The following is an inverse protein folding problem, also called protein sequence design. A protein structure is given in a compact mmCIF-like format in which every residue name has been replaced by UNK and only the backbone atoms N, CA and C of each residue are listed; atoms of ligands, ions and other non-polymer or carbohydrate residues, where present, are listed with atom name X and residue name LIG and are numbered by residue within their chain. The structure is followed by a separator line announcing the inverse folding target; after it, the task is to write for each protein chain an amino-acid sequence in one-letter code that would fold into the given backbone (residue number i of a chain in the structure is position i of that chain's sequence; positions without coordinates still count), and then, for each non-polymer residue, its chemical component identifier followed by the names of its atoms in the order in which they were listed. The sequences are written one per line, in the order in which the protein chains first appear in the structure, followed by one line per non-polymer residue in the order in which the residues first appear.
data_IF_520805089758
#
_entry.id   IF_520805089758
#
_cell.length_a   1.000
_cell.length_b   1.000
_cell.length_c   1.000
_cell.angle_alpha   90.00
_cell.angle_beta   90.00
_cell.angle_gamma   90.00
#
_symmetry.space_group_name_H-M   'P 1'
#
loop_
_entity.id
_entity.type
_entity.pdbx_description
1 polymer ?
#
# COMPACT_ATOMS: atom_id res chain seq x y z
N UNK A 1 3.58 -12.62 -7.97
CA UNK A 1 4.23 -11.88 -7.51
C UNK A 1 3.16 -11.43 -5.98
N UNK A 2 4.09 -10.27 -5.26
CA UNK A 2 3.05 -9.77 -4.21
C UNK A 2 3.32 -8.93 -4.14
N UNK A 3 2.43 -7.47 -4.13
CA UNK A 3 1.87 -6.03 -4.26
C UNK A 3 1.87 -5.39 -3.12
N UNK A 4 2.52 -4.30 -3.33
CA UNK A 4 2.06 -3.32 -1.78
C UNK A 4 0.75 -2.26 -1.98
N UNK A 5 -0.06 -1.67 -0.86
CA UNK A 5 -1.18 -1.35 -1.00
C UNK A 5 -0.86 -0.24 -1.15
N UNK A 6 0.82 0.12 -0.99
CA UNK A 6 0.83 1.95 -0.91
C UNK A 6 2.01 1.82 -2.38
N UNK A 7 1.45 3.19 -2.82
CA UNK A 7 2.37 3.55 -4.08
C UNK A 7 2.25 5.43 -5.18
N UNK A 8 2.96 5.87 -5.26
CA UNK A 8 2.98 7.02 -5.94
C UNK A 8 3.38 6.70 -7.34
N UNK A 9 2.76 6.85 -7.91
CA UNK A 9 3.30 7.35 -9.70
C UNK A 9 2.74 9.08 -9.77
N UNK A 10 3.91 9.61 -10.77
CA UNK A 10 3.49 10.99 -11.46
C UNK A 10 4.30 10.62 -12.81
N UNK A 11 3.35 11.31 -13.95
CA UNK A 11 4.18 11.34 -15.29
C UNK A 11 3.38 12.75 -15.70
N UNK A 12 3.90 13.52 -16.23
CA UNK A 12 4.08 14.73 -16.76
C UNK A 12 3.74 14.68 -18.47
N UNK A 13 2.65 14.85 -19.18
CA UNK A 13 2.55 14.92 -20.83
C UNK A 13 2.68 16.15 -20.75
N UNK A 14 3.40 16.42 -22.42
CA UNK A 14 3.41 17.15 -23.15
C UNK A 14 2.79 17.49 -24.98
N UNK A 15 1.84 18.69 -24.80
CA UNK A 15 1.17 18.44 -26.11
C UNK A 15 1.25 20.57 -26.86
N UNK A 16 0.88 20.34 -27.55
CA UNK A 16 0.87 21.34 -28.30
C UNK A 16 -0.24 22.44 -27.46
N UNK A 17 -1.05 22.01 -27.09
CA UNK A 17 -2.25 22.42 -26.20
C UNK A 17 -1.91 22.73 -24.83
N UNK A 18 -0.84 22.38 -24.35
CA UNK A 18 -0.61 22.67 -22.84
C UNK A 18 0.63 21.65 -21.94
N UNK A 19 0.61 21.43 -20.84
CA UNK A 19 1.03 20.40 -19.86
C UNK A 19 0.10 19.72 -19.12
N UNK A 20 0.02 18.83 -18.99
CA UNK A 20 -1.04 17.82 -18.14
C UNK A 20 0.04 16.96 -17.33
N UNK A 21 0.10 16.80 -16.06
CA UNK A 21 0.20 16.15 -14.97
C UNK A 21 -0.70 14.52 -14.11
N UNK A 22 -0.17 13.90 -14.65
CA UNK A 22 -0.76 12.89 -13.52
C UNK A 22 -0.34 12.37 -12.28
N UNK A 23 -1.08 12.60 -11.69
CA UNK A 23 -0.37 11.95 -10.02
C UNK A 23 -1.53 10.67 -9.20
N UNK A 24 -0.97 9.85 -9.18
CA UNK A 24 -1.75 8.76 -8.38
C UNK A 24 -0.89 8.14 -7.59
N UNK A 25 -1.78 8.21 -6.17
CA UNK A 25 -1.39 7.67 -4.62
C UNK A 25 -2.28 6.66 -4.03
N UNK A 26 -1.98 5.67 -3.59
CA UNK A 26 -2.86 5.01 -3.28
C UNK A 26 -1.95 4.77 -1.45
N UNK A 27 -3.26 4.36 -0.53
CA UNK A 27 -3.09 3.69 0.91
C UNK A 27 -4.25 2.63 0.92
N UNK A 28 -3.32 1.69 2.37
CA UNK A 28 -4.49 0.98 2.12
C UNK A 28 -5.77 0.73 2.85
N UNK A 29 -6.38 -0.32 2.15
CA UNK A 29 -8.23 0.32 2.67
C UNK A 29 -8.63 -1.16 2.16
N UNK A 30 -9.79 -1.45 2.91
CA UNK A 30 -10.54 -3.02 2.65
C UNK A 30 -10.72 -2.95 1.13
N UNK A 31 -11.66 -2.13 0.94
CA UNK A 31 -12.12 -2.26 -1.17
C UNK A 31 -11.52 -1.07 -1.68
N UNK A 32 -11.39 -1.57 -2.79
CA UNK A 32 -10.93 -0.14 -3.99
C UNK A 32 -12.14 1.05 -3.55
N UNK A 33 -11.74 1.96 -3.43
CA UNK A 33 -12.33 3.04 -3.53
C UNK A 33 -11.37 4.34 -4.03
N UNK A 34 -12.02 4.98 -5.45
CA UNK A 34 -10.86 5.84 -6.25
C UNK A 34 -11.27 6.90 -5.79
N UNK A 35 -10.56 8.22 -5.67
CA UNK A 35 -10.90 9.14 -5.17
C UNK A 35 -10.10 10.32 -7.16
N UNK A 36 -10.99 10.75 -7.78
CA UNK A 36 -10.72 11.26 -8.89
C UNK A 36 -10.51 12.86 -8.88
N UNK A 37 -9.77 13.56 -8.36
CA UNK A 37 -10.08 14.71 -8.70
C UNK A 37 -9.39 15.44 -10.02
N UNK A 38 -9.78 16.44 -11.07
CA UNK A 38 -9.74 17.01 -12.20
C UNK A 38 -10.23 18.00 -12.61
N UNK A 39 -9.64 19.07 -13.30
CA UNK A 39 -10.32 20.34 -13.78
C UNK A 39 -11.94 19.52 -14.58
N UNK A 40 -12.62 20.78 -14.52
CA UNK A 40 -14.50 21.18 -14.92
C UNK A 40 -14.49 20.27 -16.20
N UNK A 41 -13.21 20.80 -17.13
CA UNK A 41 -13.81 20.54 -18.91
C UNK A 41 -13.37 18.71 -19.27
N UNK A 42 -12.51 18.24 -18.16
CA UNK A 42 -12.50 16.84 -18.44
C UNK A 42 -13.39 16.10 -17.59
N UNK A 43 -14.14 16.36 -16.89
CA UNK A 43 -15.22 15.70 -15.58
C UNK A 43 -15.28 14.36 -17.01
N UNK A 44 -15.77 14.77 -18.11
CA UNK A 44 -16.18 13.69 -18.83
C UNK A 44 -15.53 12.02 -18.74
N UNK A 45 -14.10 12.21 -18.60
CA UNK A 45 -13.71 11.27 -18.40
C UNK A 45 -13.40 10.67 -17.50
N UNK A 46 -14.21 10.78 -16.58
CA UNK A 46 -14.11 10.06 -14.54
C UNK A 46 -14.82 8.78 -14.95
N UNK A 47 -15.89 8.46 -15.52
CA UNK A 47 -16.18 6.64 -15.50
C UNK A 47 -15.53 6.07 -16.37
N UNK A 48 -14.54 6.64 -17.23
CA UNK A 48 -13.49 5.51 -17.86
C UNK A 48 -12.62 5.13 -17.22
N UNK A 49 -11.43 6.43 -16.61
CA UNK A 49 -10.67 6.36 -15.85
C UNK A 49 -11.40 5.37 -14.64
N UNK A 50 -12.53 5.49 -14.15
CA UNK A 50 -12.61 4.40 -12.55
C UNK A 50 -12.96 2.72 -13.14
N UNK A 51 -13.77 2.64 -14.53
CA UNK A 51 -13.25 1.68 -15.02
C UNK A 51 -12.17 0.92 -15.00
N UNK A 52 -10.83 2.16 -15.67
CA UNK A 52 -9.38 1.37 -15.72
C UNK A 52 -9.12 1.00 -14.54
N UNK A 53 -9.32 1.51 -13.54
CA UNK A 53 -8.78 1.59 -12.09
C UNK A 53 -9.25 -0.38 -11.86
N UNK A 54 -10.79 -0.05 -11.98
CA UNK A 54 -11.37 -1.27 -11.47
C UNK A 54 -10.96 -2.31 -12.59
N UNK A 55 -10.85 -2.88 -13.62
CA UNK A 55 -10.06 -3.01 -14.04
C UNK A 55 -8.67 -4.14 -13.92
N UNK A 56 -7.92 -3.04 -13.34
CA UNK A 56 -6.64 -3.28 -12.69
C UNK A 56 -6.00 -3.52 -11.37
N UNK A 57 -6.82 -3.07 -10.55
CA UNK A 57 -6.71 -3.01 -8.89
C UNK A 57 -7.71 -3.58 -8.62
N UNK A 58 -7.31 -4.43 -7.18
CA UNK A 58 -8.32 -5.50 -6.60
C UNK A 58 -9.19 -4.67 -5.48
N UNK A 59 -7.95 -3.80 -4.80
CA UNK A 59 -8.35 -3.01 -3.03
C UNK A 59 -7.34 -2.18 -3.11
N UNK A 60 -7.75 -1.23 -2.29
CA UNK A 60 -7.16 0.15 -1.49
C UNK A 60 -7.55 1.36 -1.95
N UNK A 61 -7.38 2.23 -0.86
CA UNK A 61 -7.54 3.69 -1.32
C UNK A 61 -6.85 4.30 -2.21
N UNK A 62 -7.40 5.11 -3.63
CA UNK A 62 -6.74 5.51 -5.22
C UNK A 62 -6.99 7.16 -4.79
N UNK A 63 -6.16 7.89 -4.79
CA UNK A 63 -6.30 8.97 -5.16
C UNK A 63 -5.85 9.87 -6.61
N UNK A 64 -6.15 10.01 -7.31
CA UNK A 64 -5.97 10.62 -8.66
C UNK A 64 -6.58 11.76 -8.93
N UNK A 65 -5.05 12.35 -9.19
CA UNK A 65 -4.96 14.28 -9.80
C UNK A 65 -4.66 14.20 -10.57
N UNK A 66 -5.47 15.18 -11.74
CA UNK A 66 -5.25 15.78 -12.71
C UNK A 66 -4.89 17.26 -12.71
N UNK A 67 -3.75 17.46 -13.29
CA UNK A 67 -3.01 18.67 -13.20
C UNK A 67 -2.93 19.47 -14.89
N UNK A 68 -3.86 20.22 -15.14
CA UNK A 68 -3.69 20.42 -16.74
C UNK A 68 -3.34 22.57 -16.64
N UNK A 69 -2.19 22.70 -17.80
CA UNK A 69 -2.06 23.91 -17.68
C UNK A 69 -1.98 24.08 -19.56
N UNK A 70 -3.11 24.79 -20.08
CA UNK A 70 -2.89 25.48 -21.26
C UNK A 70 -1.44 26.29 -21.50
N UNK A 71 -1.72 25.90 -22.76
CA UNK A 71 -0.15 26.43 -23.01
C UNK A 71 -0.92 27.90 -23.98
N UNK A 72 -1.35 28.98 -23.33
CA UNK A 72 -1.25 30.40 -23.73
C UNK A 72 -0.54 30.75 -25.03
N UNK A 73 0.57 30.31 -25.29
CA UNK A 73 1.23 30.31 -26.63
C UNK A 73 0.56 30.37 -27.76
N UNK A 74 0.12 29.25 -27.74
CA UNK A 74 -0.41 27.98 -28.70
C UNK A 74 -1.48 28.72 -29.59
N UNK A 75 -2.34 29.90 -28.63
CA UNK A 75 -3.40 30.25 -29.82
C UNK A 75 -2.34 31.78 -30.06
N UNK A 76 -1.85 31.88 -31.63
CA UNK A 76 -1.42 33.18 -31.35
C UNK A 76 -1.86 33.75 -32.64
N UNK A 77 -2.88 32.94 -33.23
CA UNK A 77 -3.84 33.93 -34.06
C UNK A 77 -5.27 33.99 -33.49
N UNK A 78 -5.24 35.54 -33.50
CA UNK A 78 -6.67 35.88 -32.81
C UNK A 78 -8.20 36.49 -33.75
N UNK A 79 -8.55 35.42 -33.19
CA UNK A 79 -9.75 34.39 -34.32
C UNK A 79 -11.12 35.77 -33.80
N UNK A 80 -11.51 36.50 -34.65
CA UNK A 80 -12.09 37.37 -34.61
C UNK A 80 -13.58 36.83 -35.26
N UNK A 81 -14.85 36.79 -33.98
CA UNK A 81 -16.33 35.91 -34.53
C UNK A 81 -16.92 37.75 -35.53
N UNK A 82 -16.57 37.26 -36.52
CA UNK A 82 -16.71 38.80 -37.50
C UNK A 82 -18.54 38.73 -37.90
N UNK A 83 -19.24 37.78 -37.65
CA UNK A 83 -20.69 38.13 -37.46
C UNK A 83 -21.10 38.77 -36.16
N UNK A 84 -20.43 38.53 -35.41
CA UNK A 84 -20.57 39.44 -33.66
C UNK A 84 -20.14 40.69 -33.93
N UNK A 85 -19.10 40.82 -34.61
CA UNK A 85 -18.13 41.94 -34.50
C UNK A 85 -19.24 42.87 -35.30
N UNK A 86 -19.85 42.46 -36.20
CA UNK A 86 -20.69 43.68 -37.41
C UNK A 86 -22.10 43.65 -36.55
N UNK A 87 -22.50 42.81 -36.33
CA UNK A 87 -23.68 43.04 -35.21
C UNK A 87 -23.40 44.25 -33.97
N UNK A 88 -22.17 44.35 -33.19
CA UNK A 88 -21.82 45.25 -32.14
C UNK A 88 -21.38 46.43 -33.00
N UNK A 89 -21.00 46.78 -34.08
CA UNK A 89 -20.75 47.96 -34.79
C UNK A 89 -21.54 48.09 -35.22
N UNK A 90 -23.04 47.88 -35.52
CA UNK A 90 -24.66 48.03 -36.26
C UNK A 90 -25.02 48.76 -34.62
N UNK A 91 -25.34 48.16 -33.76
CA UNK A 91 -25.79 48.47 -32.45
C UNK A 91 -25.01 49.45 -32.23
N UNK A 92 -23.83 49.71 -31.72
CA UNK A 92 -23.00 50.93 -31.89
C UNK A 92 -22.97 51.91 -32.60
N UNK A 93 -23.13 52.26 -33.72
CA UNK A 93 -23.66 53.09 -34.90
C UNK A 93 -25.12 53.71 -34.40
N UNK A 94 -26.03 52.89 -34.25
CA UNK A 94 -27.57 53.19 -33.61
C UNK A 94 -27.21 53.90 -32.29
N UNK A 95 -26.54 53.92 -31.64
CA UNK A 95 -26.64 54.27 -30.55
C UNK A 95 -26.06 55.48 -30.40
N UNK A 96 -24.85 55.73 -31.03
CA UNK A 96 -24.59 57.34 -31.68
C UNK A 96 -25.64 57.83 -32.40
N UNK A 97 -25.85 57.65 -33.42
CA UNK A 97 -26.88 58.53 -34.10
C UNK A 97 -27.88 59.36 -32.82
N UNK A 98 -28.72 58.19 -32.17
CA UNK A 98 -29.24 58.64 -31.37
C UNK A 98 -28.95 59.09 -29.87
N UNK A 99 -27.38 59.62 -29.83
CA UNK A 99 -27.14 60.01 -27.93
C UNK A 99 -26.46 61.42 -28.79
N UNK A 100 -26.25 61.10 -30.24
CA UNK A 100 -25.70 62.98 -30.48
C UNK A 100 -24.05 62.76 -30.62
N UNK A 101 -23.29 61.73 -29.60
CA UNK A 101 -22.13 62.02 -29.26
C UNK A 101 -21.13 60.38 -29.47
N UNK A 102 -20.03 60.16 -28.71
CA UNK A 102 -19.90 58.87 -28.49
C UNK A 102 -18.76 58.71 -30.27
N UNK A 103 -17.58 57.70 -30.01
CA UNK A 103 -16.77 57.44 -31.22
C UNK A 103 -16.38 55.76 -30.84
N UNK A 104 -16.89 55.06 -31.70
CA UNK A 104 -16.56 53.80 -32.04
C UNK A 104 -15.12 52.94 -32.00
N UNK A 105 -14.32 53.09 -30.94
CA UNK A 105 -12.98 52.39 -30.67
C UNK A 105 -12.87 51.09 -31.09
N UNK A 106 -11.94 50.55 -32.26
CA UNK A 106 -11.92 49.53 -32.43
C UNK A 106 -11.66 48.53 -31.62
N UNK A 107 -10.58 48.83 -30.57
CA UNK A 107 -10.65 47.90 -28.98
C UNK A 107 -12.15 47.50 -28.36
N UNK A 108 -12.82 48.73 -28.40
CA UNK A 108 -14.24 48.50 -27.95
C UNK A 108 -14.81 47.69 -28.48
N UNK A 109 -15.10 47.39 -30.05
CA UNK A 109 -15.20 45.96 -30.20
C UNK A 109 -14.79 44.98 -30.11
N UNK A 110 -13.40 45.08 -30.13
CA UNK A 110 -12.39 43.54 -29.78
C UNK A 110 -13.02 43.18 -28.26
N UNK A 111 -12.83 44.20 -27.58
CA UNK A 111 -13.46 43.87 -26.00
C UNK A 111 -14.77 43.18 -25.17
N UNK A 112 -15.54 43.59 -26.64
CA UNK A 112 -17.00 43.05 -26.73
C UNK A 112 -17.38 41.79 -26.42
N UNK A 113 -17.72 41.31 -25.12
CA UNK A 113 -17.70 39.65 -24.91
C UNK A 113 -18.50 38.69 -25.71
N UNK A 114 -17.48 37.99 -26.36
CA UNK A 114 -17.22 36.92 -27.94
C UNK A 114 -16.94 37.43 -29.07
N UNK A 115 -16.28 39.08 -29.29
CA UNK A 115 -15.95 38.97 -30.71
C UNK A 115 -14.59 38.89 -30.55
N UNK A 116 -13.81 38.97 -29.67
CA UNK A 116 -12.54 37.79 -29.73
C UNK A 116 -13.20 36.22 -29.72
N UNK A 117 -12.75 35.38 -30.50
CA UNK A 117 -12.81 33.94 -30.30
C UNK A 117 -11.40 33.61 -30.01
N UNK A 118 -11.53 32.77 -28.79
CA UNK A 118 -10.17 32.09 -28.21
C UNK A 118 -10.55 30.78 -29.32
N UNK A 119 -9.63 30.38 -29.53
CA UNK A 119 -9.14 29.26 -30.13
C UNK A 119 -9.76 28.26 -29.61
N UNK A 120 -10.83 27.38 -30.07
CA UNK A 120 -11.72 26.36 -29.36
C UNK A 120 -9.93 25.07 -29.49
N UNK A 121 -9.85 24.59 -28.58
CA UNK A 121 -8.66 23.58 -28.58
C UNK A 121 -9.54 22.34 -28.50
N UNK A 122 -9.16 21.52 -29.86
CA UNK A 122 -9.29 20.28 -29.91
C UNK A 122 -9.45 19.31 -28.94
N UNK A 123 -10.97 19.04 -28.22
CA UNK A 123 -10.83 18.67 -26.80
C UNK A 123 -10.64 17.03 -27.06
N UNK A 124 -10.94 16.62 -28.02
CA UNK A 124 -10.72 14.95 -28.65
C UNK A 124 -9.28 14.78 -28.74
N UNK A 125 -8.58 15.46 -29.01
CA UNK A 125 -7.19 15.45 -29.08
C UNK A 125 -6.33 15.71 -27.53
N UNK A 126 -7.05 15.85 -27.28
CA UNK A 126 -6.47 15.68 -25.58
C UNK A 126 -6.67 14.94 -24.91
N UNK A 127 -7.86 14.53 -25.03
CA UNK A 127 -8.72 13.66 -24.22
C UNK A 127 -7.76 12.38 -24.49
N UNK A 128 -7.89 12.07 -26.11
CA UNK A 128 -6.89 11.08 -26.62
C UNK A 128 -5.24 10.50 -25.17
N UNK A 129 -4.45 11.99 -25.74
CA UNK A 129 -3.76 12.21 -24.87
C UNK A 129 -3.38 12.04 -23.22
N UNK A 130 -4.55 12.64 -22.66
CA UNK A 130 -5.07 12.57 -21.61
C UNK A 130 -4.97 10.89 -20.85
N UNK A 131 -5.86 9.94 -21.67
CA UNK A 131 -6.05 8.84 -21.57
C UNK A 131 -4.88 8.09 -21.93
N UNK A 132 -4.43 8.32 -22.68
CA UNK A 132 -2.88 7.49 -22.95
C UNK A 132 -1.66 7.59 -21.84
N UNK A 133 -1.54 8.68 -21.57
CA UNK A 133 -0.55 8.86 -20.29
C UNK A 133 -1.26 8.54 -19.01
N UNK A 134 -2.47 8.31 -18.83
CA UNK A 134 -3.06 7.79 -17.47
C UNK A 134 -2.46 6.05 -17.93
N UNK A 135 -2.64 5.66 -18.63
CA UNK A 135 -2.92 4.20 -19.20
C UNK A 135 -1.38 4.08 -18.27
N UNK A 136 -0.53 4.63 -18.91
CA UNK A 136 1.30 4.98 -18.74
C UNK A 136 1.51 4.88 -17.46
N UNK A 137 0.69 5.92 -16.28
CA UNK A 137 1.18 6.25 -15.57
C UNK A 137 0.20 5.34 -13.94
N UNK A 138 -0.77 4.34 -14.91
CA UNK A 138 -1.20 3.33 -14.06
C UNK A 138 0.08 2.17 -14.48
N UNK A 139 0.80 1.85 -15.53
CA UNK A 139 1.39 1.07 -15.69
C UNK A 139 2.71 1.23 -14.42
N UNK A 140 3.10 2.41 -14.87
CA UNK A 140 4.31 3.24 -13.25
C UNK A 140 3.94 2.85 -12.02
N UNK A 141 2.75 2.63 -12.01
CA UNK A 141 1.97 2.59 -10.25
C UNK A 141 1.74 1.37 -9.88
N UNK A 142 1.63 0.68 -10.94
CA UNK A 142 1.54 -0.95 -10.72
C UNK A 142 3.10 -1.33 -10.69
N UNK A 143 3.90 -1.14 -11.32
CA UNK A 143 5.38 -1.22 -11.37
C UNK A 143 6.04 -1.18 -9.60
N UNK A 144 5.47 0.01 -9.59
CA UNK A 144 6.03 0.83 -8.35
C UNK A 144 5.22 -0.12 -6.94
N UNK A 145 3.87 -0.32 -7.31
CA UNK A 145 3.45 -1.51 -5.99
C UNK A 145 4.41 -2.93 -5.97
N UNK A 146 4.85 -3.45 -7.22
CA UNK A 146 5.10 -4.64 -7.43
C UNK A 146 6.56 -4.40 -6.76
N UNK A 147 7.57 -3.30 -7.19
CA UNK A 147 9.02 -3.14 -6.43
C UNK A 147 8.61 -3.41 -4.93
N UNK A 148 7.74 -2.65 -4.38
CA UNK A 148 7.97 -1.81 -3.01
C UNK A 148 7.07 -3.87 -2.90
N UNK A 149 6.23 -4.45 -3.08
CA UNK A 149 5.71 -5.64 -2.55
C UNK A 149 7.11 -6.54 -2.70
N UNK A 150 8.10 -6.92 -3.99
CA UNK A 150 9.48 -7.11 -3.85
C UNK A 150 10.03 -7.00 -2.67
N UNK A 151 10.57 -5.57 -1.57
CA UNK A 151 11.05 -5.25 -0.70
C UNK A 151 10.45 -5.67 0.58
N UNK A 152 9.50 -5.24 0.51
CA UNK A 152 8.11 -6.31 1.80
C UNK A 152 8.48 -7.90 2.29
N UNK A 153 8.49 -8.48 1.06
CA UNK A 153 9.03 -9.98 0.98
C UNK A 153 10.50 -10.31 1.28
N UNK A 154 11.42 -9.80 0.60
CA UNK A 154 12.57 -9.68 1.42
C UNK A 154 12.87 -9.60 2.52
N UNK A 155 12.31 -8.71 3.15
CA UNK A 155 12.01 -8.27 4.52
C UNK A 155 11.23 -8.82 5.60
N UNK A 156 10.49 -9.88 5.07
CA UNK A 156 9.52 -11.19 5.57
C UNK A 156 10.16 -12.26 5.45
N UNK A 157 10.77 -12.61 4.78
CA UNK A 157 12.04 -13.46 4.73
C UNK A 157 13.25 -13.51 5.50
N UNK A 158 13.53 -12.29 5.66
CA UNK A 158 14.70 -11.97 6.56
C UNK A 158 14.21 -12.32 8.21
N UNK A 159 12.68 -12.03 8.20
CA UNK A 159 12.56 -12.34 9.99
C UNK A 159 12.22 -13.88 9.98
N UNK A 160 11.58 -14.46 9.03
CA UNK A 160 11.25 -15.65 9.16
C UNK A 160 12.75 -16.93 9.37
N UNK A 161 14.07 -16.05 8.57
CA UNK A 161 15.33 -16.53 8.69
C UNK A 161 15.66 -16.90 10.28
N UNK A 162 15.01 -15.17 11.11
CA UNK A 162 15.42 -15.03 12.60
C UNK A 162 15.13 -15.68 13.71
N UNK A 163 13.48 -15.89 12.80
CA UNK A 163 12.59 -17.08 13.63
C UNK A 163 13.10 -18.35 13.63
N UNK A 164 13.32 -19.36 12.41
CA UNK A 164 14.08 -20.32 12.38
C UNK A 164 15.81 -20.55 13.53
N UNK A 165 16.01 -19.65 13.09
CA UNK A 165 17.71 -19.02 14.05
C UNK A 165 17.06 -19.65 15.08
N UNK A 166 16.07 -18.55 16.17
CA UNK A 166 15.62 -19.01 17.32
C UNK A 166 15.13 -20.34 17.88
N UNK A 167 14.69 -20.91 16.74
CA UNK A 167 13.83 -21.80 17.28
C UNK A 167 15.25 -23.05 17.18
N UNK A 168 16.13 -23.09 16.15
CA UNK A 168 17.55 -23.88 16.48
C UNK A 168 17.59 -23.29 18.04
N UNK A 169 18.21 -22.70 17.88
CA UNK A 169 19.04 -21.98 19.64
C UNK A 169 18.20 -22.73 20.78
N UNK A 170 16.82 -22.62 20.77
CA UNK A 170 16.32 -23.52 21.84
C UNK A 170 16.41 -24.77 22.05
N UNK A 171 15.67 -25.68 20.34
CA UNK A 171 16.25 -26.64 20.49
C UNK A 171 17.13 -27.19 20.69
N UNK A 172 18.61 -26.29 20.83
CA UNK A 172 20.01 -26.81 21.51
C UNK A 172 20.01 -26.19 22.61
N UNK A 173 19.55 -25.68 23.29
CA UNK A 173 19.21 -25.73 24.98
C UNK A 173 18.41 -26.77 25.82
N UNK A 174 17.48 -27.36 25.33
CA UNK A 174 16.70 -27.89 25.65
C UNK A 174 17.47 -29.20 26.41
N UNK A 175 18.43 -29.99 26.04
CA UNK A 175 18.61 -30.80 26.52
C UNK A 175 19.45 -30.24 27.84
N UNK A 176 20.15 -29.38 27.85
CA UNK A 176 20.99 -28.78 29.00
C UNK A 176 19.83 -28.27 29.87
N UNK A 177 18.71 -27.66 29.85
CA UNK A 177 17.63 -27.32 30.81
C UNK A 177 16.71 -28.55 31.35
N UNK A 178 17.13 -29.45 30.76
CA UNK A 178 16.18 -30.41 31.29
C UNK A 178 16.97 -31.36 31.89
N UNK A 179 18.22 -31.92 31.99
CA UNK A 179 18.96 -32.10 32.59
C UNK A 179 19.14 -30.97 34.01
N UNK A 180 19.48 -29.34 34.08
CA UNK A 180 19.21 -28.51 35.04
C UNK A 180 18.06 -28.25 36.37
N UNK A 181 16.53 -29.25 35.40
CA UNK A 181 15.12 -29.16 35.82
C UNK A 181 15.52 -30.67 36.42
N UNK A 182 16.01 -31.49 35.86
CA UNK A 182 15.95 -32.89 37.00
C UNK A 182 16.92 -32.62 38.66
N UNK A 183 18.25 -32.27 37.54
CA UNK A 183 19.13 -32.00 39.08
C UNK A 183 18.70 -31.19 40.51
N UNK A 184 17.94 -29.61 39.63
CA UNK A 184 16.80 -29.13 40.91
C UNK A 184 15.85 -29.71 41.72
N UNK A 185 15.11 -31.09 41.10
CA UNK A 185 14.28 -31.74 41.53
C UNK A 185 14.93 -32.71 42.36
N UNK A 186 15.86 -33.35 42.43
CA UNK A 186 16.85 -34.38 43.01
C UNK A 186 17.19 -33.45 44.21
N UNK A 187 17.82 -32.22 44.44
CA UNK A 187 18.02 -31.27 44.70
C UNK A 187 17.10 -31.00 46.29
N UNK A 188 16.11 -30.81 46.05
CA UNK A 188 15.18 -29.99 46.39
C UNK A 188 14.08 -31.36 47.48
N UNK A 189 14.39 -32.62 46.86
CA UNK A 189 13.33 -33.81 47.31
C UNK A 189 14.54 -34.47 47.99
N UNK A 190 15.73 -34.14 48.33
CA UNK A 190 17.19 -34.18 49.25
C UNK A 190 17.02 -33.60 50.75
N UNK A 191 16.82 -31.97 50.54
CA UNK A 191 16.48 -31.27 51.82
C UNK A 191 15.43 -31.31 51.70
N UNK A 192 14.19 -32.05 51.43
CA UNK A 192 13.28 -32.01 52.26
C UNK A 192 13.63 -33.17 53.00
N UNK A 193 14.31 -34.07 52.99
CA UNK A 193 14.29 -35.38 53.95
C UNK A 193 13.31 -36.07 53.83
N UNK A 194 12.38 -36.29 52.94
CA UNK A 194 11.68 -37.17 52.55
C UNK A 194 11.84 -38.11 51.96
N UNK A 195 11.80 -39.99 52.50
CA UNK A 195 11.69 -41.06 51.95
C UNK A 195 11.48 -41.41 50.04
N UNK A 196 12.34 -41.09 49.64
CA UNK A 196 11.87 -41.38 47.90
C UNK A 196 11.21 -42.56 47.48
N UNK A 197 10.40 -42.44 47.37
CA UNK A 197 9.86 -43.77 46.42
C UNK A 197 10.36 -42.86 45.41
N UNK A 198 10.89 -43.99 44.41
CA UNK A 198 11.86 -43.55 43.23
C UNK A 198 10.38 -43.83 42.14
N UNK A 199 9.53 -44.76 41.99
CA UNK A 199 8.89 -44.40 41.15
C UNK A 199 7.24 -43.42 41.19
N UNK A 200 7.27 -42.63 42.63
CA UNK A 200 6.40 -41.53 42.58
C UNK A 200 7.21 -40.14 42.51
N UNK A 201 8.77 -39.88 42.39
CA UNK A 201 10.05 -39.15 42.12
C UNK A 201 9.65 -39.27 40.20
N UNK A 202 9.79 -40.38 40.04
CA UNK A 202 9.64 -40.38 38.28
C UNK A 202 8.59 -39.75 37.59
N UNK A 203 7.26 -40.31 37.93
CA UNK A 203 6.02 -39.76 37.78
C UNK A 203 5.97 -37.95 38.14
N UNK A 204 6.60 -37.57 38.77
CA UNK A 204 6.84 -35.98 38.84
C UNK A 204 7.26 -35.46 38.25
N UNK A 205 8.41 -35.61 37.82
CA UNK A 205 9.67 -35.61 36.87
C UNK A 205 8.96 -35.81 35.41
N UNK A 206 7.77 -37.09 35.05
CA UNK A 206 7.24 -36.88 33.48
C UNK A 206 6.40 -36.11 33.68
N UNK A 207 5.53 -35.88 34.59
CA UNK A 207 4.97 -34.84 34.95
C UNK A 207 5.14 -33.04 34.38
N UNK A 208 6.47 -32.41 34.92
CA UNK A 208 7.06 -31.74 34.35
C UNK A 208 7.98 -31.70 34.01
N UNK A 209 8.25 -32.70 32.69
CA UNK A 209 8.78 -32.90 31.85
C UNK A 209 7.71 -32.37 30.47
N UNK A 210 6.59 -32.91 31.10
CA UNK A 210 5.73 -32.55 30.19
C UNK A 210 4.61 -31.32 29.79
N UNK A 211 5.15 -30.86 31.33
CA UNK A 211 4.58 -28.99 31.46
C UNK A 211 5.78 -28.18 30.91
N UNK A 212 6.74 -28.90 30.80
CA UNK A 212 7.94 -27.90 30.00
C UNK A 212 8.24 -27.82 28.29
N UNK A 213 7.43 -29.11 28.35
CA UNK A 213 7.88 -29.71 26.48
C UNK A 213 6.73 -28.89 25.89
N UNK A 214 8.31 -28.05 25.10
CA UNK A 214 7.79 -26.96 23.91
C UNK A 214 8.37 -27.35 22.80
N UNK A 215 8.73 -29.06 22.66
CA UNK A 215 8.96 -29.40 21.24
C UNK A 215 7.58 -28.99 20.47
N UNK A 216 6.77 -29.37 20.85
CA UNK A 216 5.74 -29.00 19.84
C UNK A 216 5.32 -27.81 19.00
N UNK A 217 5.43 -26.84 20.05
CA UNK A 217 5.71 -25.29 19.25
C UNK A 217 6.42 -25.32 18.69
N UNK A 218 7.84 -25.66 19.09
CA UNK A 218 9.31 -25.67 18.15
C UNK A 218 8.49 -26.41 16.57
N UNK A 219 7.92 -27.39 16.39
CA UNK A 219 7.62 -27.89 15.28
C UNK A 219 6.56 -27.15 14.48
N UNK A 220 5.54 -26.24 15.27
CA UNK A 220 4.62 -25.70 14.84
C UNK A 220 5.32 -24.36 13.99
N UNK A 221 6.14 -23.27 14.62
CA UNK A 221 6.97 -22.36 14.49
C UNK A 221 7.75 -23.00 12.96
N UNK A 222 8.28 -24.25 12.67
CA UNK A 222 8.92 -24.23 11.35
C UNK A 222 8.13 -25.04 10.66
N UNK A 223 6.81 -25.32 10.73
CA UNK A 223 5.53 -25.31 9.96
C UNK A 223 5.06 -23.83 9.38
N UNK A 224 5.16 -23.59 10.34
CA UNK A 224 4.37 -22.11 9.82
C UNK A 224 5.92 -21.60 9.15
N UNK A 225 6.99 -21.31 9.24
CA UNK A 225 8.12 -20.87 8.39
C UNK A 225 7.76 -21.50 7.32
N UNK A 226 7.62 -22.58 7.11
CA UNK A 226 7.09 -23.27 5.45
C UNK A 226 6.18 -22.85 4.79
N UNK A 227 4.73 -22.66 5.92
CA UNK A 227 4.18 -21.90 4.92
C UNK A 227 3.76 -21.06 4.36
N UNK A 228 4.43 -20.25 5.41
CA UNK A 228 4.30 -18.31 5.13
C UNK A 228 5.20 -18.24 3.95
N UNK A 229 6.49 -18.49 3.70
CA UNK A 229 7.66 -18.99 2.32
C UNK A 229 6.07 -19.41 1.33
N UNK A 230 5.23 -20.42 1.80
CA UNK A 230 4.77 -20.62 0.20
C UNK A 230 3.74 -19.92 0.05
N UNK A 231 3.29 -19.17 1.11
CA UNK A 231 2.09 -18.11 0.71
C UNK A 231 3.13 -16.91 0.04
N UNK A 232 4.08 -16.94 -0.01
CA UNK A 232 4.78 -15.44 0.12
C UNK A 232 5.00 -15.63 -1.76
N UNK A 233 5.86 -17.00 -1.96
CA UNK A 233 6.35 -17.55 -3.00
C UNK A 233 4.85 -17.56 -4.23
N UNK A 234 3.66 -18.35 -3.82
CA UNK A 234 2.64 -18.06 -4.26
C UNK A 234 2.09 -16.54 -5.04
N UNK A 235 2.19 -15.94 -4.38
CA UNK A 235 1.53 -14.55 -4.27
C UNK A 235 0.14 -14.48 -4.52
N UNK A 236 -0.38 -12.77 -4.99
CA UNK A 236 -1.55 -12.83 -5.34
C UNK A 236 -2.12 -12.19 -4.02
N UNK A 237 -3.21 -12.22 -3.69
CA UNK A 237 -4.09 -11.35 -2.89
C UNK A 237 -3.72 -12.58 -1.34
N UNK A 238 -2.49 -11.91 -0.85
CA UNK A 238 -1.99 -13.34 0.05
C UNK A 238 -2.31 -12.57 1.66
N UNK A 239 -2.55 -11.38 1.27
CA UNK A 239 -2.81 -10.49 2.66
C UNK A 239 -3.36 -10.99 4.05
N UNK A 240 -4.76 -11.29 4.20
CA UNK A 240 -5.40 -12.41 4.75
C UNK A 240 -5.32 -13.49 5.32
N UNK A 241 -4.07 -14.05 4.17
CA UNK A 241 -3.17 -15.66 4.89
C UNK A 241 -2.36 -15.49 5.76
N UNK A 242 -1.29 -14.29 5.24
CA UNK A 242 -0.25 -14.16 6.08
C UNK A 242 -0.36 -13.44 7.55
N UNK A 243 -1.99 -12.57 7.83
CA UNK A 243 -1.91 -12.31 8.85
C UNK A 243 -2.95 -13.48 10.21
N UNK A 244 -3.51 -14.61 9.35
CA UNK A 244 -3.58 -15.56 10.26
C UNK A 244 -2.46 -16.34 10.73
N UNK A 245 -1.25 -15.93 9.61
CA UNK A 245 0.28 -16.69 9.68
C UNK A 245 0.69 -15.83 10.94
N UNK A 246 0.47 -14.29 11.17
CA UNK A 246 1.45 -13.64 12.51
C UNK A 246 -0.05 -13.80 13.30
N UNK A 247 -1.26 -14.53 13.36
CA UNK A 247 -1.95 -15.08 14.23
C UNK A 247 -1.53 -15.89 15.12
N UNK A 248 -1.32 -17.20 14.54
CA UNK A 248 -0.21 -18.63 14.51
C UNK A 248 1.20 -18.29 15.31
N UNK A 249 1.90 -17.96 14.77
CA UNK A 249 2.85 -17.31 15.28
C UNK A 249 3.10 -16.85 16.43
N UNK A 250 2.02 -15.59 16.60
CA UNK A 250 2.15 -15.43 18.02
C UNK A 250 1.60 -16.11 18.90
N UNK A 251 0.80 -16.83 19.11
CA UNK A 251 0.35 -17.95 19.69
C UNK A 251 1.67 -18.87 20.37
N UNK A 252 2.38 -19.78 19.03
CA UNK A 252 3.48 -20.31 19.58
C UNK A 252 4.61 -19.55 20.05
N UNK A 253 4.27 -18.34 19.96
CA UNK A 253 5.24 -17.79 20.74
C UNK A 253 4.97 -17.51 22.13
N UNK A 254 3.46 -16.71 22.39
CA UNK A 254 3.54 -17.02 23.84
C UNK A 254 3.20 -18.07 24.54
N UNK A 255 3.27 -18.82 23.67
CA UNK A 255 2.74 -20.20 25.00
C UNK A 255 4.45 -21.28 24.79
N UNK A 256 5.64 -20.81 24.01
CA UNK A 256 7.26 -21.04 24.17
C UNK A 256 7.51 -20.52 25.57
N UNK A 257 7.50 -18.63 25.50
CA UNK A 257 7.15 -17.84 26.60
C UNK A 257 6.96 -18.20 27.81
N UNK A 258 5.48 -18.45 28.06
CA UNK A 258 4.67 -18.87 29.23
C UNK A 258 5.21 -20.66 29.71
N UNK A 259 5.76 -21.20 28.69
CA UNK A 259 5.93 -22.52 29.25
C UNK A 259 7.47 -22.95 29.98
N UNK A 260 8.33 -21.79 29.79
CA UNK A 260 9.90 -21.21 29.82
C UNK A 260 9.96 -21.21 31.04
N UNK A 261 10.84 -22.26 31.66
CA UNK A 261 11.61 -22.22 33.10
C UNK A 261 13.27 -21.97 32.99
N UNK A 262 13.41 -21.09 31.80
CA UNK A 262 15.12 -20.81 31.27
C UNK A 262 14.88 -19.40 31.02
N UNK A 263 15.59 -18.06 31.49
CA UNK A 263 15.71 -17.12 31.25
C UNK A 263 16.24 -16.99 29.81
N UNK A 264 16.92 -17.52 29.15
CA UNK A 264 17.75 -18.00 27.75
C UNK A 264 16.30 -18.54 26.76
N UNK A 265 15.10 -19.09 26.74
CA UNK A 265 13.46 -19.58 26.21
C UNK A 265 13.25 -18.55 26.63
N UNK A 266 13.32 -17.91 27.59
CA UNK A 266 12.24 -16.66 28.04
C UNK A 266 13.13 -15.13 26.68
N UNK A 267 14.24 -15.34 26.65
CA UNK A 267 14.70 -14.22 26.10
C UNK A 267 14.23 -14.34 24.13
N UNK A 268 14.24 -15.97 23.81
CA UNK A 268 14.02 -16.34 22.55
C UNK A 268 12.40 -16.15 22.54
N UNK A 269 11.67 -16.84 23.28
CA UNK A 269 10.30 -15.91 23.08
C UNK A 269 9.91 -14.67 23.03
N UNK A 270 11.17 -13.69 23.67
CA UNK A 270 10.42 -11.93 23.33
C UNK A 270 11.31 -11.82 22.10
N UNK A 271 12.51 -12.46 21.92
CA UNK A 271 13.06 -12.00 20.16
C UNK A 271 12.06 -12.55 19.12
N UNK A 272 11.17 -14.05 19.38
CA UNK A 272 10.32 -14.31 18.59
C UNK A 272 8.95 -13.23 18.01
N UNK A 273 8.49 -12.59 20.01
CA UNK A 273 7.59 -11.66 19.52
C UNK A 273 8.01 -10.36 18.55
N UNK A 274 9.82 -9.74 18.88
CA UNK A 274 9.70 -8.63 18.17
C UNK A 274 9.57 -9.07 16.43
N UNK A 275 10.16 -10.35 16.16
CA UNK A 275 10.57 -10.32 14.72
C UNK A 275 8.90 -10.67 14.11
N UNK A 276 8.09 -11.17 14.82
CA UNK A 276 6.35 -11.62 14.53
C UNK A 276 5.76 -9.96 14.34
N UNK A 277 6.14 -9.22 15.00
CA UNK A 277 5.53 -7.98 14.97
C UNK A 277 6.09 -7.11 14.02
N UNK A 278 7.34 -7.01 14.06
CA UNK A 278 7.75 -6.61 12.46
C UNK A 278 7.06 -6.64 11.18
N UNK A 279 7.23 -8.26 11.19
CA UNK A 279 6.28 -9.09 10.06
C UNK A 279 5.21 -8.35 9.64
N UNK A 280 4.36 -8.39 10.79
CA UNK A 280 2.70 -7.85 11.24
C UNK A 280 2.44 -6.74 10.30
N UNK A 281 3.49 -5.74 10.42
CA UNK A 281 3.89 -4.40 10.42
C UNK A 281 3.66 -3.80 8.57
N UNK A 282 4.96 -5.27 8.23
CA UNK A 282 4.29 -5.23 6.50
C UNK A 282 3.60 -5.93 5.99
N UNK A 283 3.15 -6.71 6.32
CA UNK A 283 1.53 -7.85 5.67
C UNK A 283 0.59 -7.28 6.04
N UNK A 284 0.43 -5.62 7.04
CA UNK A 284 -0.65 -4.99 6.78
C UNK A 284 -0.78 -4.24 5.38
N UNK A 285 0.39 -3.59 4.85
CA UNK A 285 0.56 -2.97 3.39
C UNK A 285 0.51 -4.21 2.04
N UNK A 286 0.52 -5.67 2.65
CA UNK A 286 0.75 -6.16 1.58
C UNK A 286 -0.92 -6.47 0.52
N UNK A 287 -1.06 -6.77 -0.15
CA UNK A 287 -2.26 -6.93 -1.55
C UNK A 287 -2.19 -9.35 -1.28
#
# INVERSE_FOLDING_TARGET
MIHSMTAYARREIKGTWGTAVWEIRSVNQRYLETYIRMPEQFRGLEPIIRERFRSRLARGKVECNLRFEANQSANTELKINEELAKQVIHAAKWVKEVSGEGNIGPFQVLQWPGVMETPEQDMDLINKALLEGFDQTVDDFIAARASEGSNMKALIEQRLDGIAAEVVKVRAKMPEILQWQRERLLTKLEEAKIELDANRVEQEIILLAQKSDVAEELDRLESHVSETRKILTKGGACGRRLDFMMQEFNRESNTLASKSISTDITASGVELKVLIEQMREQIQNIE
#
